data_IF_488116002617
#
_entry.id   IF_488116002617
#
_cell.length_a   1.000
_cell.length_b   1.000
_cell.length_c   1.000
_cell.angle_alpha   90.00
_cell.angle_beta   90.00
_cell.angle_gamma   90.00
#
_symmetry.space_group_name_H-M   'P 1'
#
loop_
_entity.id
_entity.type
_entity.pdbx_description
1 polymer ?
#
# COMPACT_ATOMS: atom_id res chain seq x y z
N UNK A 1 26.27 -28.63 -41.40
CA UNK A 1 26.32 -27.33 -40.83
C UNK A 1 24.41 -26.71 -41.71
N UNK A 2 23.47 -27.10 -42.29
CA UNK A 2 22.40 -26.96 -42.30
C UNK A 2 21.66 -26.74 -41.05
N UNK A 3 21.84 -28.32 -40.95
CA UNK A 3 20.73 -28.88 -39.25
C UNK A 3 20.91 -28.02 -38.21
N UNK A 4 22.30 -27.34 -38.16
CA UNK A 4 22.63 -26.86 -36.71
C UNK A 4 21.56 -24.98 -37.03
N UNK A 5 21.83 -24.47 -37.86
CA UNK A 5 21.52 -23.43 -38.23
C UNK A 5 19.70 -23.37 -38.15
N UNK A 6 18.80 -24.93 -38.28
CA UNK A 6 17.36 -24.75 -38.15
C UNK A 6 17.06 -25.07 -36.72
N UNK A 7 17.50 -25.72 -36.03
CA UNK A 7 17.75 -26.11 -34.77
C UNK A 7 17.68 -24.48 -33.98
N UNK A 8 18.89 -23.26 -34.27
CA UNK A 8 18.68 -22.55 -33.33
C UNK A 8 17.77 -21.23 -33.89
N UNK A 9 17.03 -21.48 -35.14
CA UNK A 9 16.23 -20.89 -35.48
C UNK A 9 14.54 -20.81 -34.65
N UNK A 10 14.79 -22.63 -35.06
CA UNK A 10 13.37 -23.48 -33.67
C UNK A 10 13.03 -22.71 -32.03
N UNK A 11 14.34 -22.70 -32.17
CA UNK A 11 14.57 -22.00 -30.59
C UNK A 11 14.09 -21.30 -30.03
N UNK A 12 14.80 -20.16 -30.90
CA UNK A 12 14.47 -18.54 -30.47
C UNK A 12 13.12 -18.01 -30.79
N UNK A 13 12.20 -18.99 -31.86
CA UNK A 13 10.86 -18.41 -31.97
C UNK A 13 10.21 -19.00 -30.87
N UNK A 14 10.65 -20.28 -30.01
CA UNK A 14 9.93 -21.10 -29.30
C UNK A 14 10.12 -20.20 -27.87
N UNK A 15 11.10 -19.65 -27.63
CA UNK A 15 11.34 -18.30 -26.62
C UNK A 15 10.47 -17.18 -26.70
N UNK A 16 10.04 -16.87 -28.02
CA UNK A 16 9.29 -15.69 -28.03
C UNK A 16 8.07 -16.14 -27.91
N UNK A 17 7.43 -16.92 -28.07
CA UNK A 17 6.48 -17.46 -28.09
C UNK A 17 6.04 -17.71 -26.69
N UNK A 18 6.75 -18.18 -25.93
CA UNK A 18 6.43 -18.29 -24.48
C UNK A 18 6.62 -16.77 -23.82
N UNK A 19 7.59 -16.07 -24.27
CA UNK A 19 7.77 -14.55 -23.79
C UNK A 19 6.45 -13.97 -24.08
N UNK A 20 5.96 -14.08 -25.20
CA UNK A 20 4.54 -13.32 -25.40
C UNK A 20 3.64 -14.08 -24.99
N UNK A 21 3.37 -15.67 -24.20
CA UNK A 21 2.79 -16.15 -23.72
C UNK A 21 2.75 -15.78 -21.88
N UNK A 22 3.94 -15.33 -21.71
CA UNK A 22 3.98 -15.06 -20.23
C UNK A 22 3.04 -13.36 -19.95
N UNK A 23 3.06 -12.81 -20.94
CA UNK A 23 2.80 -11.42 -20.89
C UNK A 23 1.17 -11.03 -20.81
N UNK A 24 0.43 -11.83 -20.99
CA UNK A 24 -1.10 -11.98 -21.48
C UNK A 24 -1.56 -11.94 -19.89
N UNK A 25 -1.00 -12.64 -18.47
CA UNK A 25 -1.82 -12.67 -17.67
C UNK A 25 -1.43 -12.11 -16.59
N UNK A 26 -1.44 -10.54 -16.25
CA UNK A 26 -1.03 -9.37 -15.57
C UNK A 26 -1.60 -8.24 -15.36
N UNK A 27 -2.96 -8.21 -16.55
CA UNK A 27 -4.07 -7.38 -16.27
C UNK A 27 -5.22 -8.23 -15.52
N UNK A 28 -5.42 -8.41 -14.31
CA UNK A 28 -6.28 -8.39 -13.15
C UNK A 28 -6.23 -8.14 -12.07
N UNK A 29 -5.20 -7.11 -11.76
CA UNK A 29 -5.49 -6.82 -9.95
C UNK A 29 -4.86 -5.67 -9.75
N UNK A 30 -6.30 -5.03 -9.83
CA UNK A 30 -6.74 -3.52 -9.09
C UNK A 30 -6.35 -3.79 -7.65
N UNK A 31 -5.64 -3.29 -6.86
CA UNK A 31 -4.81 -3.74 -5.71
C UNK A 31 -5.76 -2.68 -4.72
N UNK A 32 -6.06 -3.55 -3.41
CA UNK A 32 -6.83 -3.05 -2.14
C UNK A 32 -6.06 -1.80 -1.29
N UNK A 33 -5.48 -1.45 -2.25
CA UNK A 33 -4.24 -0.15 -0.96
C UNK A 33 -5.26 1.17 -1.28
N UNK A 34 -6.18 0.98 -1.41
CA UNK A 34 -7.04 2.66 -1.24
C UNK A 34 -7.89 2.76 -0.77
N UNK A 35 -8.39 1.28 0.14
CA UNK A 35 -9.28 1.43 1.31
C UNK A 35 -8.46 1.23 2.43
N UNK A 36 -7.40 0.80 2.66
CA UNK A 36 -6.70 0.91 3.85
C UNK A 36 -5.85 2.23 4.26
N UNK A 37 -6.05 3.36 3.25
CA UNK A 37 -5.46 4.62 3.54
C UNK A 37 -6.97 5.52 4.35
N UNK A 38 -7.91 5.00 4.15
CA UNK A 38 -9.40 5.79 4.15
C UNK A 38 -9.07 6.10 5.82
N UNK A 39 -9.34 4.85 6.68
CA UNK A 39 -9.26 4.27 7.93
C UNK A 39 -8.91 4.95 8.79
N UNK A 40 -7.20 5.21 8.18
CA UNK A 40 -6.48 6.19 9.26
C UNK A 40 -6.37 7.53 9.09
N UNK A 41 -7.32 8.20 8.32
CA UNK A 41 -7.84 9.68 8.37
C UNK A 41 -8.54 10.28 9.38
N UNK A 42 -9.32 9.28 10.11
CA UNK A 42 -10.13 9.69 11.10
C UNK A 42 -9.49 9.88 12.74
N UNK A 43 -8.11 9.13 13.18
CA UNK A 43 -7.24 9.49 13.79
C UNK A 43 -6.41 10.68 13.91
N UNK A 44 -6.14 11.16 12.73
CA UNK A 44 -4.83 11.60 12.76
C UNK A 44 -5.02 13.50 13.01
N UNK A 45 -6.35 13.64 13.25
CA UNK A 45 -7.10 14.85 13.71
C UNK A 45 -7.02 15.41 15.21
N UNK A 46 -6.60 14.37 15.76
CA UNK A 46 -6.40 14.40 17.54
C UNK A 46 -4.65 14.29 17.82
N UNK A 47 -4.05 14.18 16.71
CA UNK A 47 -3.24 13.85 17.75
C UNK A 47 -1.38 15.50 17.05
N UNK A 48 -1.87 16.40 17.78
CA UNK A 48 -0.65 17.64 17.68
C UNK A 48 0.08 16.74 18.23
N UNK A 49 1.70 16.67 17.23
CA UNK A 49 2.67 16.93 17.75
C UNK A 49 3.31 18.10 18.07
N UNK A 50 3.02 18.44 19.31
CA UNK A 50 3.96 20.18 19.27
C UNK A 50 5.66 19.38 19.29
N UNK A 51 5.69 19.72 18.02
CA UNK A 51 7.59 19.72 18.43
C UNK A 51 7.98 20.53 18.38
N UNK A 52 8.39 20.91 19.57
CA UNK A 52 9.40 21.42 19.96
C UNK A 52 10.83 20.99 20.16
N UNK A 53 12.13 21.48 19.40
CA UNK A 53 13.49 20.99 19.86
C UNK A 53 13.97 20.20 18.58
N UNK A 54 14.83 21.03 17.86
CA UNK A 54 16.49 20.93 17.23
C UNK A 54 16.84 19.41 16.41
N UNK A 55 15.06 18.55 15.98
CA UNK A 55 15.88 17.51 15.05
C UNK A 55 15.67 18.06 13.56
N UNK A 56 16.42 17.97 12.64
CA UNK A 56 16.44 18.31 11.23
C UNK A 56 15.23 17.61 10.57
N UNK A 57 14.01 18.27 10.80
CA UNK A 57 13.10 17.52 9.89
C UNK A 57 12.77 18.62 9.09
N UNK A 58 12.86 17.78 7.68
CA UNK A 58 12.39 18.24 6.10
C UNK A 58 11.50 19.31 6.46
N UNK A 59 11.27 20.52 5.72
CA UNK A 59 10.03 21.32 5.81
C UNK A 59 9.36 20.94 4.90
N UNK A 60 7.49 21.54 4.71
CA UNK A 60 6.89 20.75 3.78
C UNK A 60 7.35 21.36 2.58
N UNK A 61 7.78 22.99 2.12
CA UNK A 61 8.31 23.64 0.94
C UNK A 61 9.32 22.63 0.45
N UNK A 62 10.41 22.16 1.61
CA UNK A 62 11.59 21.24 1.14
C UNK A 62 11.16 20.02 0.39
N UNK A 63 9.84 19.27 0.79
CA UNK A 63 9.44 18.25 0.64
C UNK A 63 9.17 18.45 -1.14
N UNK A 64 8.20 19.21 -1.46
CA UNK A 64 7.48 20.26 -2.40
C UNK A 64 8.45 19.97 -2.85
N UNK A 65 9.65 20.91 -2.76
CA UNK A 65 10.51 21.25 -4.46
C UNK A 65 11.52 19.43 -3.94
N UNK A 66 11.83 18.71 -3.44
CA UNK A 66 12.79 17.52 -3.63
C UNK A 66 11.76 16.30 -4.23
N UNK A 67 10.41 16.58 -3.92
CA UNK A 67 9.86 15.68 -4.81
C UNK A 67 8.96 16.40 -6.27
N UNK A 68 8.99 17.21 -6.75
CA UNK A 68 9.26 18.12 -7.74
C UNK A 68 10.39 17.84 -8.69
N UNK A 69 11.79 17.98 -8.29
CA UNK A 69 12.77 17.45 -8.62
C UNK A 69 12.55 16.13 -9.16
N UNK A 70 12.18 15.13 -7.81
CA UNK A 70 11.83 14.00 -8.26
C UNK A 70 11.27 13.83 -9.68
N UNK A 71 10.34 13.82 -9.74
CA UNK A 71 9.00 14.36 -10.97
C UNK A 71 9.95 14.64 -12.27
N UNK A 72 10.88 15.71 -12.00
CA UNK A 72 11.69 16.32 -13.08
C UNK A 72 12.42 14.89 -14.05
N UNK A 73 13.59 14.72 -12.96
CA UNK A 73 14.52 13.68 -13.34
C UNK A 73 13.85 12.11 -14.01
N UNK A 74 12.61 11.74 -13.14
CA UNK A 74 11.89 10.22 -13.55
C UNK A 74 11.65 10.35 -15.08
N UNK A 75 10.80 11.75 -15.78
CA UNK A 75 10.18 12.33 -16.80
C UNK A 75 10.99 12.45 -17.79
N UNK A 76 12.27 13.37 -17.52
CA UNK A 76 13.05 13.66 -18.53
C UNK A 76 14.53 12.64 -18.48
N UNK A 77 14.58 12.14 -17.29
CA UNK A 77 16.10 11.35 -17.58
C UNK A 77 16.12 10.17 -18.39
N UNK A 78 16.88 9.25 -18.91
CA UNK A 78 17.22 7.99 -19.88
C UNK A 78 18.21 7.20 -19.16
N UNK A 79 19.09 7.91 -18.40
CA UNK A 79 19.60 7.18 -17.51
C UNK A 79 19.55 6.43 -16.44
N UNK A 80 18.84 5.54 -16.17
CA UNK A 80 18.65 4.62 -14.62
C UNK A 80 19.72 4.99 -13.52
N UNK A 81 20.86 4.90 -13.93
CA UNK A 81 21.90 5.41 -13.10
C UNK A 81 21.77 6.93 -12.09
N UNK A 82 21.36 7.62 -12.93
CA UNK A 82 20.88 9.36 -12.58
C UNK A 82 19.79 9.43 -11.99
N UNK A 83 18.62 8.47 -12.39
CA UNK A 83 17.43 8.10 -11.31
C UNK A 83 17.42 7.85 -10.12
N UNK A 84 18.44 6.83 -10.13
CA UNK A 84 18.67 6.51 -9.11
C UNK A 84 19.14 6.69 -7.88
N UNK A 85 20.74 7.55 -8.49
CA UNK A 85 21.17 8.17 -7.36
C UNK A 85 20.85 9.47 -6.86
N UNK A 86 19.28 10.17 -8.21
CA UNK A 86 18.80 11.29 -7.12
C UNK A 86 17.70 10.51 -6.03
N UNK A 87 17.15 9.61 -6.70
CA UNK A 87 15.50 9.01 -5.95
C UNK A 87 16.66 8.23 -4.02
N UNK A 88 17.66 7.65 -4.42
CA UNK A 88 18.92 7.38 -3.33
C UNK A 88 18.98 8.62 -2.31
N UNK A 89 19.38 9.45 -2.53
CA UNK A 89 19.56 11.02 -1.95
C UNK A 89 18.64 11.63 -1.61
N UNK A 90 17.04 11.88 -2.01
CA UNK A 90 16.21 11.79 -1.13
C UNK A 90 15.47 10.79 -0.40
N UNK A 91 15.74 9.76 -0.80
CA UNK A 91 15.50 8.62 0.47
C UNK A 91 16.39 8.88 1.66
N UNK A 92 17.29 9.33 1.46
CA UNK A 92 18.62 9.29 2.26
C UNK A 92 18.37 10.38 3.29
N UNK A 93 17.76 11.30 2.88
CA UNK A 93 17.28 12.70 3.74
C UNK A 93 15.54 11.97 4.56
N UNK A 94 14.80 11.55 3.93
CA UNK A 94 13.51 10.82 4.87
C UNK A 94 14.20 10.48 5.84
N UNK A 95 14.85 8.77 5.35
CA UNK A 95 15.17 7.78 6.10
C UNK A 95 15.59 8.29 7.07
N UNK A 96 16.74 9.33 7.08
CA UNK A 96 17.70 9.36 8.50
C UNK A 96 16.51 9.72 9.44
N UNK A 97 15.65 10.41 9.08
CA UNK A 97 14.68 11.20 10.08
C UNK A 97 13.60 10.04 11.10
N UNK A 98 13.77 8.28 10.44
CA UNK A 98 13.40 7.40 11.16
C UNK A 98 14.25 6.28 11.67
N UNK A 99 15.63 6.92 11.68
CA UNK A 99 16.41 6.41 11.99
C UNK A 99 17.52 5.21 11.44
N UNK A 100 16.84 4.60 10.68
CA UNK A 100 17.04 4.03 9.85
C UNK A 100 18.62 4.22 9.08
N UNK A 101 19.56 3.00 8.66
CA UNK A 101 20.42 3.29 8.01
C UNK A 101 20.21 3.51 6.69
N UNK A 102 20.55 5.00 6.04
CA UNK A 102 19.88 5.37 4.26
C UNK A 102 21.27 4.07 3.58
N UNK A 103 21.92 3.84 3.95
CA UNK A 103 22.93 3.34 3.33
C UNK A 103 22.64 1.61 2.51
N UNK A 104 21.68 1.16 3.80
CA UNK A 104 21.33 -0.52 3.69
C UNK A 104 20.05 0.10 2.94
N UNK A 105 18.66 0.83 3.40
CA UNK A 105 17.44 0.91 3.25
C UNK A 105 16.96 1.00 1.57
N UNK A 106 17.78 2.31 1.51
CA UNK A 106 17.62 2.84 0.01
C UNK A 106 17.70 2.71 -1.07
N UNK A 107 18.96 1.15 -1.17
CA UNK A 107 19.70 0.99 -1.98
C UNK A 107 18.41 -0.19 -2.36
N UNK A 108 18.29 -0.85 -1.46
CA UNK A 108 17.17 -2.35 -1.73
C UNK A 108 15.34 -1.51 -1.79
N UNK A 109 15.07 -0.53 -1.40
CA UNK A 109 13.94 0.10 -1.47
C UNK A 109 14.02 0.66 -2.98
N UNK A 110 14.78 1.05 -3.70
CA UNK A 110 15.02 1.52 -4.94
C UNK A 110 15.07 0.61 -6.03
N UNK A 111 16.08 -0.12 -6.15
CA UNK A 111 16.25 -1.61 -6.50
C UNK A 111 15.10 -2.17 -6.67
N UNK A 112 14.00 -2.47 -5.52
CA UNK A 112 13.22 -3.60 -6.26
C UNK A 112 11.69 -2.91 -6.24
N UNK A 113 11.72 -1.09 -6.20
CA UNK A 113 10.48 -0.57 -6.66
C UNK A 113 10.22 0.51 -8.00
N UNK A 114 11.51 0.46 -8.30
CA UNK A 114 11.91 1.78 -9.20
C UNK A 114 11.06 1.79 -10.20
N UNK A 115 10.32 0.47 -11.11
CA UNK A 115 9.56 0.59 -12.16
C UNK A 115 8.61 1.25 -11.41
N UNK A 116 7.66 0.68 -10.15
CA UNK A 116 6.67 1.14 -9.45
C UNK A 116 6.83 2.48 -9.20
N UNK A 117 7.81 2.83 -9.08
CA UNK A 117 8.02 4.78 -8.78
C UNK A 117 8.09 5.41 -9.88
N UNK A 118 8.42 4.17 -11.01
CA UNK A 118 8.41 5.35 -12.21
C UNK A 118 7.49 5.62 -12.69
N UNK A 119 6.41 4.47 -12.53
CA UNK A 119 4.53 4.29 -13.05
C UNK A 119 3.75 5.26 -12.87
N UNK A 120 3.77 5.37 -10.79
CA UNK A 120 3.18 6.26 -10.20
C UNK A 120 3.73 7.88 -10.50
N UNK A 121 5.10 7.81 -10.64
CA UNK A 121 5.63 9.46 -11.15
C UNK A 121 4.88 9.29 -12.78
N UNK A 122 5.18 8.81 -13.51
CA UNK A 122 4.52 8.87 -14.79
C UNK A 122 2.84 9.11 -14.91
N UNK A 123 2.17 8.67 -14.03
CA UNK A 123 0.54 8.83 -13.90
C UNK A 123 0.04 9.73 -12.94
N UNK A 124 1.29 10.34 -12.71
CA UNK A 124 1.29 11.80 -11.67
C UNK A 124 -0.19 11.25 -10.66
N UNK A 125 0.00 10.22 -10.08
CA UNK A 125 -0.54 9.29 -9.10
C UNK A 125 -1.03 10.18 -7.67
N UNK A 126 0.35 10.84 -6.97
CA UNK A 126 0.48 11.40 -6.03
C UNK A 126 0.98 13.08 -6.30
N UNK A 127 -0.66 13.93 -6.82
CA UNK A 127 -0.27 14.98 -7.03
C UNK A 127 0.31 15.68 -5.59
N UNK A 128 -0.01 15.24 -4.59
CA UNK A 128 -0.22 15.55 -3.27
C UNK A 128 0.65 14.97 -1.99
N UNK A 129 1.83 14.34 -2.47
CA UNK A 129 2.65 12.62 -1.88
C UNK A 129 2.83 13.60 -0.25
N UNK A 130 3.45 14.70 -0.28
CA UNK A 130 4.12 15.65 0.73
C UNK A 130 2.89 15.74 1.73
N UNK A 131 1.75 15.87 1.64
CA UNK A 131 0.06 15.92 2.23
C UNK A 131 0.46 13.92 2.71
N UNK A 132 0.07 13.32 1.93
CA UNK A 132 0.49 12.04 1.85
C UNK A 132 0.96 11.14 3.43
N UNK A 133 2.34 11.73 2.96
CA UNK A 133 3.44 11.41 4.17
C UNK A 133 3.07 12.45 5.86
N UNK A 134 2.22 12.87 5.49
CA UNK A 134 2.09 14.10 7.11
C UNK A 134 2.75 15.23 6.74
N UNK A 135 3.72 15.63 6.14
CA UNK A 135 4.41 16.70 6.45
C UNK A 135 4.25 18.08 5.51
N UNK A 136 3.21 18.02 4.67
CA UNK A 136 2.62 19.38 4.79
C UNK A 136 1.15 19.46 5.27
N UNK A 137 0.35 20.35 5.81
CA UNK A 137 -0.91 20.20 6.29
C UNK A 137 -1.35 20.21 5.12
N UNK A 138 -2.82 19.50 5.37
CA UNK A 138 -4.25 19.27 4.34
C UNK A 138 -4.80 20.57 4.36
N UNK A 139 -4.91 21.93 3.29
CA UNK A 139 -5.15 22.77 3.01
C UNK A 139 -6.80 22.47 3.17
N UNK A 140 -7.54 21.50 3.02
CA UNK A 140 -8.92 21.10 3.51
C UNK A 140 -9.00 20.24 5.06
N UNK A 141 -7.59 20.32 5.84
CA UNK A 141 -8.01 19.61 6.95
C UNK A 141 -7.88 21.19 7.93
N UNK A 142 -6.80 22.50 7.64
CA UNK A 142 -7.65 23.84 7.97
C UNK A 142 -8.64 24.05 8.43
N UNK A 143 -9.06 23.69 7.26
CA UNK A 143 -10.55 24.34 6.88
C UNK A 143 -11.55 23.80 8.05
N UNK A 144 -11.20 21.87 8.73
CA UNK A 144 -11.68 21.82 9.97
C UNK A 144 -11.43 22.39 11.34
N UNK A 145 -10.24 23.13 11.55
CA UNK A 145 -10.03 24.07 12.43
C UNK A 145 -10.75 24.88 12.35
N UNK A 146 -11.35 25.53 11.58
CA UNK A 146 -11.91 27.16 11.75
C UNK A 146 -13.65 26.83 12.12
N UNK A 147 -13.93 25.82 11.32
CA UNK A 147 -14.92 25.34 11.72
C UNK A 147 -15.00 24.09 13.10
N UNK A 148 -15.35 25.48 14.57
CA UNK A 148 -15.72 24.44 15.41
C UNK A 148 -16.86 23.74 15.26
N UNK A 149 -16.83 22.03 14.33
CA UNK A 149 -17.84 21.71 13.82
C UNK A 149 -18.60 20.95 15.35
N UNK A 150 -19.99 21.36 15.61
CA UNK A 150 -20.48 19.76 16.01
C UNK A 150 -20.33 18.77 15.70
N UNK A 151 -20.05 17.81 15.93
CA UNK A 151 -19.58 16.67 15.44
C UNK A 151 -21.37 15.80 15.17
N UNK A 152 -21.59 15.62 13.99
CA UNK A 152 -22.69 14.72 14.17
C UNK A 152 -22.58 13.98 14.37
N UNK A 153 -23.44 13.20 15.13
CA UNK A 153 -23.72 11.82 15.80
C UNK A 153 -23.29 10.78 14.60
N UNK A 154 -23.03 9.33 14.54
CA UNK A 154 -22.26 8.65 14.14
C UNK A 154 -23.29 8.05 13.02
N UNK A 155 -24.63 8.39 13.43
CA UNK A 155 -25.75 7.90 12.65
C UNK A 155 -25.58 8.55 10.90
N UNK A 156 -24.95 8.93 10.73
CA UNK A 156 -25.11 10.18 9.52
C UNK A 156 -23.83 10.14 8.53
N UNK A 157 -23.31 9.00 8.52
CA UNK A 157 -22.09 8.46 7.68
C UNK A 157 -22.92 8.33 5.86
N UNK A 158 -23.56 8.06 5.69
CA UNK A 158 -24.55 7.69 4.36
C UNK A 158 -23.63 8.59 3.22
N UNK A 159 -23.55 9.75 3.08
CA UNK A 159 -23.74 10.97 2.48
C UNK A 159 -21.95 11.11 2.12
N UNK A 160 -20.70 10.48 2.04
CA UNK A 160 -19.50 10.37 1.14
C UNK A 160 -19.73 9.67 -0.07
N UNK A 161 -19.98 10.84 -1.18
CA UNK A 161 -20.64 10.57 -2.37
C UNK A 161 -19.12 9.86 -3.30
N UNK A 162 -18.76 8.86 -3.03
CA UNK A 162 -18.20 7.91 -4.17
C UNK A 162 -19.82 8.17 -4.82
N UNK A 163 -19.62 9.08 -6.19
CA UNK A 163 -20.50 9.05 -7.01
C UNK A 163 -20.42 7.85 -7.93
N UNK A 164 -21.63 6.80 -7.92
CA UNK A 164 -22.37 6.15 -8.90
C UNK A 164 -21.44 5.54 -10.44
N UNK A 165 -21.06 4.75 -9.34
CA UNK A 165 -20.87 3.31 -10.37
C UNK A 165 -22.27 2.99 -10.89
N UNK A 166 -22.95 3.39 -11.35
CA UNK A 166 -24.42 3.39 -11.70
C UNK A 166 -24.11 2.45 -12.72
N UNK A 167 -24.67 1.55 -12.26
CA UNK A 167 -24.74 0.16 -12.68
C UNK A 167 -25.99 -0.09 -13.60
N UNK A 168 -27.21 0.73 -13.06
CA UNK A 168 -28.28 0.64 -13.89
C UNK A 168 -28.11 1.71 -15.36
N UNK A 169 -27.02 1.92 -16.19
CA UNK A 169 -26.97 3.05 -17.09
C UNK A 169 -27.03 1.74 -17.89
N UNK A 170 -26.51 0.50 -17.95
CA UNK A 170 -26.40 -0.33 -19.55
C UNK A 170 -27.40 -1.27 -19.56
N UNK A 171 -28.27 -1.63 -19.28
CA UNK A 171 -29.26 -2.50 -19.22
C UNK A 171 -30.70 -2.50 -19.56
N UNK A 172 -30.58 -1.12 -19.57
CA UNK A 172 -32.33 -0.72 -20.96
C UNK A 172 -31.86 -1.14 -22.48
N UNK A 173 -30.88 -1.60 -22.74
CA UNK A 173 -31.74 -2.54 -23.98
C UNK A 173 -30.98 -3.81 -24.12
N UNK A 174 -31.33 -4.43 -22.80
CA UNK A 174 -32.06 -5.76 -22.54
C UNK A 174 -33.90 -6.16 -22.63
N UNK A 175 -34.40 -5.32 -23.88
CA UNK A 175 -35.90 -5.53 -23.93
C UNK A 175 -35.71 -6.91 -23.87
N UNK A 176 -36.32 -8.19 -22.97
CA UNK A 176 -36.00 -9.63 -22.91
C UNK A 176 -36.46 -9.81 -21.26
N UNK A 177 -37.64 -9.46 -21.00
CA UNK A 177 -38.58 -10.67 -20.14
C UNK A 177 -38.44 -10.82 -18.81
N UNK A 178 -39.63 -10.19 -18.11
CA UNK A 178 -39.40 -11.09 -16.43
C UNK A 178 -38.79 -11.02 -16.04
N UNK A 179 -38.68 -9.91 -15.14
CA UNK A 179 -38.73 -9.73 -13.61
C UNK A 179 -39.34 -8.37 -12.95
N UNK A 180 -40.27 -8.48 -12.76
CA UNK A 180 -41.34 -7.37 -11.99
C UNK A 180 -40.86 -7.35 -10.66
N UNK A 181 -39.61 -7.04 -9.66
CA UNK A 181 -39.53 -6.69 -8.55
C UNK A 181 -39.52 -5.84 -8.14
N UNK A 182 -40.76 -5.37 -7.64
CA UNK A 182 -41.28 -3.90 -6.83
C UNK A 182 -41.45 -4.55 -5.49
N UNK A 183 -40.73 -5.16 -4.93
CA UNK A 183 -40.91 -5.48 -3.56
C UNK A 183 -39.25 -5.55 -3.06
N UNK A 184 -39.05 -4.90 -1.86
CA UNK A 184 -37.82 -5.22 -1.13
C UNK A 184 -37.60 -6.71 -0.54
N UNK A 185 -37.35 -7.63 -1.19
CA UNK A 185 -37.15 -9.36 -0.86
C UNK A 185 -36.86 -8.66 0.84
N UNK A 186 -37.42 -8.83 1.66
CA UNK A 186 -37.14 -9.14 2.66
C UNK A 186 -36.42 -10.44 2.90
N UNK A 187 -35.29 -10.46 4.02
CA UNK A 187 -34.41 -11.39 3.84
C UNK A 187 -34.83 -12.86 3.91
N UNK A 188 -36.15 -12.84 4.56
CA UNK A 188 -37.08 -14.15 4.56
C UNK A 188 -36.97 -15.21 3.43
N UNK A 189 -36.76 -14.86 2.15
CA UNK A 189 -36.79 -15.56 1.25
C UNK A 189 -35.79 -16.46 1.19
N UNK A 190 -34.88 -16.10 1.56
CA UNK A 190 -33.61 -16.91 1.56
C UNK A 190 -33.75 -18.68 3.42
N UNK A 191 -34.60 -18.08 3.95
CA UNK A 191 -34.88 -18.85 5.15
C UNK A 191 -35.69 -20.09 4.37
N UNK A 192 -36.75 -20.12 3.55
CA UNK A 192 -37.35 -21.26 3.33
C UNK A 192 -37.24 -21.85 2.19
N UNK A 193 -35.79 -22.08 1.86
CA UNK A 193 -35.40 -23.26 0.56
C UNK A 193 -34.61 -24.11 1.59
N UNK A 194 -34.25 -23.98 2.23
CA UNK A 194 -33.49 -24.94 3.66
C UNK A 194 -34.24 -25.36 4.15
N UNK A 195 -34.93 -26.92 4.07
CA UNK A 195 -35.75 -27.39 4.82
C UNK A 195 -35.24 -27.72 6.30
N UNK A 196 -35.91 -28.25 7.21
CA UNK A 196 -35.19 -28.42 8.79
C UNK A 196 -33.97 -29.24 8.72
N UNK A 197 -34.02 -30.26 7.56
CA UNK A 197 -32.82 -31.03 7.52
C UNK A 197 -31.73 -31.18 6.62
N UNK A 198 -31.93 -29.29 5.98
CA UNK A 198 -30.79 -29.59 4.99
C UNK A 198 -28.98 -29.08 5.97
N UNK A 199 -27.93 -29.86 5.06
CA UNK A 199 -26.86 -30.41 5.59
C UNK A 199 -26.03 -28.95 5.47
N UNK A 200 -25.51 -28.44 7.38
CA UNK A 200 -24.87 -27.25 7.62
C UNK A 200 -23.75 -27.12 6.80
N UNK A 201 -24.08 -26.33 5.71
CA UNK A 201 -22.23 -26.01 5.29
C UNK A 201 -21.96 -24.82 6.79
N UNK A 202 -20.63 -25.38 6.44
CA UNK A 202 -19.26 -25.00 7.16
C UNK A 202 -18.08 -23.82 6.25
N UNK A 203 -17.96 -22.85 6.54
CA UNK A 203 -17.17 -22.46 5.47
C UNK A 203 -15.95 -21.98 6.17
N UNK A 204 -14.86 -21.89 5.78
CA UNK A 204 -13.44 -21.62 6.70
C UNK A 204 -12.88 -20.60 6.12
N UNK A 205 -12.93 -19.26 6.10
CA UNK A 205 -12.50 -18.30 5.70
C UNK A 205 -11.06 -18.16 6.41
N UNK A 206 -9.69 -18.14 5.70
CA UNK A 206 -8.42 -17.71 6.15
C UNK A 206 -8.10 -16.68 5.67
N UNK A 207 -7.27 -15.53 6.04
CA UNK A 207 -6.60 -14.52 5.09
C UNK A 207 -5.58 -14.05 6.30
N UNK A 208 -4.63 -12.98 5.37
CA UNK A 208 -3.72 -12.22 5.94
C UNK A 208 -2.52 -13.27 6.83
N UNK A 209 -2.52 -14.54 6.35
CA UNK A 209 -1.07 -15.44 7.07
C UNK A 209 0.12 -14.62 6.44
N UNK A 210 0.22 -13.84 7.04
CA UNK A 210 1.94 -13.29 6.75
C UNK A 210 3.17 -14.05 7.63
N UNK A 211 3.24 -14.94 6.50
CA UNK A 211 4.41 -15.80 7.38
C UNK A 211 6.09 -14.85 7.27
N UNK A 212 6.42 -15.31 8.11
CA UNK A 212 8.02 -14.07 8.38
C UNK A 212 8.66 -15.77 8.01
N UNK A 213 9.64 -15.66 7.31
CA UNK A 213 10.72 -16.98 6.99
C UNK A 213 12.32 -16.18 8.12
N UNK A 214 12.00 -15.22 8.33
CA UNK A 214 13.00 -14.75 9.36
C UNK A 214 12.73 -14.53 10.92
N UNK A 215 11.32 -14.95 10.88
CA UNK A 215 10.99 -14.57 12.42
C UNK A 215 11.75 -15.23 13.30
N UNK A 216 12.28 -14.64 14.02
CA UNK A 216 13.31 -15.43 15.49
C UNK A 216 12.63 -15.18 16.94
N UNK A 217 12.80 -15.94 17.58
CA UNK A 217 12.52 -16.01 19.04
C UNK A 217 13.11 -15.10 19.25
N UNK A 218 12.73 -14.75 20.34
CA UNK A 218 13.97 -14.10 21.42
C UNK A 218 14.33 -12.33 20.65
N UNK A 219 14.37 -12.17 19.40
CA UNK A 219 14.45 -11.19 18.67
C UNK A 219 13.82 -10.06 19.36
N UNK A 220 14.42 -8.73 18.89
CA UNK A 220 13.80 -7.16 19.74
C UNK A 220 12.93 -7.21 18.94
N UNK A 221 11.11 -7.10 19.41
CA UNK A 221 10.22 -6.45 19.02
C UNK A 221 10.32 -5.22 18.68
N UNK A 222 11.22 -4.64 19.39
CA UNK A 222 11.53 -2.91 19.32
C UNK A 222 12.59 -2.61 18.18
N UNK A 223 12.25 -2.51 16.86
CA UNK A 223 13.12 -2.09 15.86
C UNK A 223 12.92 -0.49 15.13
N UNK A 224 14.31 0.03 14.67
CA UNK A 224 13.70 0.89 13.79
C UNK A 224 13.55 0.65 12.62
N UNK A 225 12.78 -0.39 12.31
CA UNK A 225 12.23 -1.03 10.51
C UNK A 225 10.84 -1.13 10.59
N UNK A 226 10.19 -1.39 9.49
CA UNK A 226 9.09 -1.49 9.42
C UNK A 226 8.37 -3.21 9.59
N UNK A 227 9.34 -4.17 9.81
CA UNK A 227 8.93 -5.22 10.58
C UNK A 227 10.10 -5.48 11.72
N UNK A 228 10.09 -5.86 12.60
CA UNK A 228 10.33 -6.53 13.69
C UNK A 228 10.56 -7.98 13.52
N UNK A 229 11.17 -7.92 14.47
CA UNK A 229 11.50 -9.79 15.30
C UNK A 229 12.38 -10.85 14.13
N UNK A 230 12.65 -10.44 13.38
CA UNK A 230 13.94 -11.00 12.61
C UNK A 230 15.12 -11.02 13.34
N UNK A 231 15.75 -12.32 12.66
CA UNK A 231 17.28 -12.79 13.05
C UNK A 231 18.22 -12.01 12.79
N UNK A 232 18.41 -11.39 11.99
CA UNK A 232 19.14 -10.17 11.75
C UNK A 232 19.47 -8.88 12.48
N UNK A 233 18.37 -8.78 13.24
CA UNK A 233 18.37 -7.61 14.23
C UNK A 233 18.75 -7.78 15.40
N UNK A 234 19.28 -8.76 15.80
CA UNK A 234 18.87 -10.15 17.10
C UNK A 234 19.67 -9.45 18.16
N UNK A 235 20.85 -8.39 18.11
CA UNK A 235 20.64 -7.94 19.94
C UNK A 235 20.33 -6.57 20.34
N UNK A 236 19.89 -6.32 21.23
CA UNK A 236 19.84 -4.82 21.58
C UNK A 236 21.18 -4.16 21.47
N UNK A 237 21.24 -3.27 20.98
CA UNK A 237 22.12 -2.06 21.22
C UNK A 237 22.70 -1.66 21.92
N UNK A 238 21.90 -1.56 23.04
CA UNK A 238 22.16 -0.90 24.36
C UNK A 238 21.79 -1.85 25.18
N UNK A 239 22.93 -2.39 26.41
CA UNK A 239 22.23 -3.07 27.90
C UNK A 239 21.12 -2.71 28.54
N UNK A 240 20.63 -1.50 28.04
CA UNK A 240 19.83 -0.34 29.06
C UNK A 240 18.44 -1.24 27.88
N UNK A 241 18.55 -0.92 26.77
CA UNK A 241 17.46 -1.42 25.90
C UNK A 241 17.19 -2.85 25.89
N UNK A 242 18.15 -3.76 26.27
CA UNK A 242 18.10 -5.05 26.68
C UNK A 242 17.12 -5.52 28.09
N UNK A 243 17.33 -4.72 28.97
CA UNK A 243 16.80 -4.61 30.08
C UNK A 243 14.92 -4.30 29.69
N UNK A 244 14.73 -3.64 28.94
CA UNK A 244 13.55 -3.06 28.92
C UNK A 244 12.74 -3.45 27.45
N UNK A 245 13.65 -4.10 26.35
CA UNK A 245 13.01 -4.37 25.29
C UNK A 245 11.96 -5.64 25.49
N UNK A 246 11.12 -5.38 24.36
CA UNK A 246 10.77 -6.78 24.37
C UNK A 246 10.53 -7.52 23.60
N UNK A 247 10.96 -8.83 23.90
CA UNK A 247 11.66 -9.87 22.92
C UNK A 247 10.26 -10.95 22.50
N UNK A 248 10.83 -11.15 20.90
CA UNK A 248 9.32 -12.00 19.80
C UNK A 248 9.04 -13.23 20.92
N UNK A 249 7.97 -13.96 21.17
CA UNK A 249 7.85 -14.69 21.50
C UNK A 249 8.16 -16.13 20.53
N UNK A 250 7.87 -17.35 20.80
CA UNK A 250 7.90 -18.52 20.17
C UNK A 250 6.77 -18.87 19.31
N UNK A 251 5.66 -17.64 19.67
CA UNK A 251 4.20 -18.19 18.83
C UNK A 251 3.89 -17.09 17.92
N UNK A 252 4.53 -15.34 17.90
CA UNK A 252 4.76 -14.13 17.46
C UNK A 252 4.44 -13.16 18.41
N UNK A 253 4.45 -11.94 18.42
CA UNK A 253 4.34 -10.90 19.04
C UNK A 253 3.32 -9.83 18.36
N UNK A 254 2.86 -8.85 19.38
CA UNK A 254 2.26 -7.82 18.59
C UNK A 254 2.81 -6.77 17.55
N UNK A 255 3.90 -6.65 18.19
CA UNK A 255 5.13 -5.68 17.20
C UNK A 255 5.62 -5.99 16.26
N UNK A 256 5.60 -7.34 15.58
CA UNK A 256 5.77 -8.19 14.24
C UNK A 256 4.84 -8.43 13.21
#
# INVERSE_FOLDING_TARGET
MVLLRTAAFIWLALLLVLGLLGFCTVEALKSPAQILMHERRGAFCSARVDHSDDTAFISCEECKVDFERLKHVFKHETNDGKKYRTAATLCNKFVSMFGYSPEEYCPKLYSTYLESIEYVIHADMFPNLCHIVGLCPDEELRNCRDRRLDVPSVDNYSDLNYRDIDFTAENNRVNGGYFNRKTPRDGSVFRDRFGSTSPNITFVQISDIHFDPEYKEGASTSCLQVVCCHGLFGEPIDITEVLEARRAGPFGDYHC
#
